data_IF_864020895412
#
_entry.id   IF_864020895412
#
_cell.length_a   1.000
_cell.length_b   1.000
_cell.length_c   1.000
_cell.angle_alpha   90.00
_cell.angle_beta   90.00
_cell.angle_gamma   90.00
#
_symmetry.space_group_name_H-M   'P 1'
#
loop_
_entity.id
_entity.type
_entity.pdbx_description
1 polymer ?
#
# COMPACT_ATOMS: atom_id res chain seq x y z
N UNK A 1 -34.81 7.08 -3.20
CA UNK A 1 -33.55 7.17 -3.15
C UNK A 1 -32.33 7.77 -1.72
N UNK A 2 -33.11 8.35 -0.62
CA UNK A 2 -32.51 8.99 0.26
C UNK A 2 -32.83 7.54 1.53
N UNK A 3 -33.58 6.67 1.54
CA UNK A 3 -34.23 5.34 2.52
C UNK A 3 -33.63 4.41 1.85
N UNK A 4 -32.59 4.15 0.63
CA UNK A 4 -32.11 2.67 0.02
C UNK A 4 -30.57 3.08 0.73
N UNK A 5 -30.00 4.42 0.65
CA UNK A 5 -28.70 4.64 1.25
C UNK A 5 -28.15 4.31 2.41
N UNK A 6 -29.45 4.48 3.77
CA UNK A 6 -29.26 4.25 5.00
C UNK A 6 -29.36 3.05 5.27
N UNK A 7 -30.45 2.06 4.41
CA UNK A 7 -30.25 0.55 4.72
C UNK A 7 -29.35 -0.11 4.11
N UNK A 8 -28.28 0.62 3.71
CA UNK A 8 -26.76 -0.58 3.46
C UNK A 8 -25.44 0.11 4.08
N UNK A 9 -25.49 1.47 4.67
CA UNK A 9 -24.71 1.55 5.88
C UNK A 9 -24.77 0.68 7.09
N UNK A 10 -25.83 -0.17 6.89
CA UNK A 10 -25.97 -1.40 8.71
C UNK A 10 -24.85 -2.15 8.09
N UNK A 11 -24.62 -2.43 6.74
CA UNK A 11 -24.01 -3.82 6.29
C UNK A 11 -22.57 -3.49 5.67
N UNK A 12 -21.68 -1.85 6.63
CA UNK A 12 -20.51 -1.84 6.40
C UNK A 12 -19.59 -2.30 7.97
N UNK A 13 -18.78 -3.35 8.18
CA UNK A 13 -18.37 -3.79 9.11
C UNK A 13 -17.10 -2.94 9.60
N UNK A 14 -17.40 -2.45 10.40
CA UNK A 14 -16.46 -0.92 11.20
C UNK A 14 -15.16 -1.29 11.88
N UNK A 15 -14.77 -2.81 12.17
CA UNK A 15 -13.96 -4.05 13.01
C UNK A 15 -12.90 -3.81 11.22
N UNK A 16 -11.64 -3.95 11.36
CA UNK A 16 -10.38 -4.00 10.54
C UNK A 16 -9.41 -5.08 11.18
N UNK A 17 -9.75 -6.17 11.89
CA UNK A 17 -9.08 -7.08 12.93
C UNK A 17 -8.10 -7.53 11.95
N UNK A 18 -7.88 -7.98 10.55
CA UNK A 18 -7.09 -8.48 9.39
C UNK A 18 -5.99 -7.86 9.25
N UNK A 19 -6.34 -6.15 9.16
CA UNK A 19 -5.42 -5.33 8.91
C UNK A 19 -4.07 -5.09 10.36
N UNK A 20 -4.22 -5.49 11.24
CA UNK A 20 -3.73 -5.01 12.92
C UNK A 20 -1.89 -5.44 12.22
N UNK A 21 -1.33 -6.37 11.55
CA UNK A 21 -0.12 -6.46 11.00
C UNK A 21 0.44 -5.93 9.92
N UNK A 22 -0.17 -4.60 10.15
CA UNK A 22 0.03 -3.76 8.82
C UNK A 22 0.59 -2.47 9.67
N UNK A 23 1.70 -1.21 8.92
CA UNK A 23 1.61 -0.62 9.31
C UNK A 23 0.78 0.70 9.75
N UNK A 24 0.42 1.06 11.42
CA UNK A 24 -0.77 1.87 12.42
C UNK A 24 0.52 2.71 12.44
N UNK A 25 0.13 3.99 12.24
CA UNK A 25 0.47 5.77 12.50
C UNK A 25 0.01 5.60 14.15
N UNK A 26 0.86 5.20 15.40
CA UNK A 26 0.21 5.77 16.80
C UNK A 26 0.74 6.99 16.66
N UNK A 27 -0.08 7.93 17.06
CA UNK A 27 0.11 9.42 17.39
C UNK A 27 1.65 9.36 18.35
N UNK A 28 2.35 9.44 18.06
CA UNK A 28 3.92 9.89 19.26
C UNK A 28 3.17 11.40 19.52
N UNK A 29 3.02 11.29 21.21
CA UNK A 29 2.48 12.67 21.41
C UNK A 29 3.74 13.66 21.74
N UNK A 30 5.22 13.45 21.21
CA UNK A 30 6.54 14.14 20.82
C UNK A 30 6.77 14.47 19.29
N UNK A 31 6.33 13.90 18.25
CA UNK A 31 6.26 14.39 17.10
C UNK A 31 5.11 15.53 16.71
N UNK A 32 5.06 16.86 17.04
CA UNK A 32 4.26 17.37 16.45
C UNK A 32 4.85 17.54 14.53
N UNK A 33 4.39 17.15 13.90
CA UNK A 33 4.33 17.70 12.31
C UNK A 33 4.47 19.15 12.82
N UNK A 34 5.20 20.22 12.09
CA UNK A 34 5.25 21.31 12.32
C UNK A 34 3.59 22.15 12.72
N UNK A 35 3.76 22.65 13.40
CA UNK A 35 2.15 22.75 13.92
C UNK A 35 1.37 23.36 12.50
N UNK A 36 0.79 23.14 11.68
CA UNK A 36 0.23 23.78 10.62
C UNK A 36 -0.68 24.67 11.54
N UNK A 37 -0.02 26.12 11.64
CA UNK A 37 -1.11 27.06 12.14
C UNK A 37 -1.48 28.11 10.66
N UNK A 38 -2.97 27.39 10.45
CA UNK A 38 -3.37 28.45 9.55
C UNK A 38 -4.08 29.94 9.94
N UNK A 39 -3.13 30.83 10.43
CA UNK A 39 -3.50 31.89 10.48
C UNK A 39 -3.84 32.74 9.56
N UNK A 40 -5.50 32.71 9.53
CA UNK A 40 -6.21 33.29 8.57
C UNK A 40 -6.04 34.75 8.68
N UNK A 41 -5.24 35.56 8.97
CA UNK A 41 -5.12 36.77 9.58
C UNK A 41 -3.89 37.76 9.73
N UNK A 42 -3.47 38.21 8.63
CA UNK A 42 -2.69 39.86 8.64
C UNK A 42 -2.41 40.00 7.16
N UNK A 43 -3.80 41.32 6.96
CA UNK A 43 -3.19 41.90 5.94
C UNK A 43 -1.73 42.29 6.69
N UNK A 44 -0.78 42.66 5.75
CA UNK A 44 0.54 43.23 5.86
C UNK A 44 1.24 42.91 4.71
N UNK A 45 1.39 43.55 3.34
CA UNK A 45 2.10 43.46 2.68
C UNK A 45 3.24 44.21 3.03
N UNK A 46 4.47 42.63 3.32
CA UNK A 46 6.17 42.87 3.83
C UNK A 46 6.47 41.68 2.36
N UNK A 47 7.37 42.66 1.98
CA UNK A 47 7.87 42.33 0.34
C UNK A 47 8.55 40.88 0.59
N UNK A 48 7.89 40.03 0.73
CA UNK A 48 8.32 38.75 1.02
C UNK A 48 9.13 37.90 -0.32
N UNK A 49 9.75 38.02 -0.46
CA UNK A 49 10.69 37.60 -2.09
C UNK A 49 10.93 36.13 -2.30
N UNK A 50 10.65 35.52 -3.66
CA UNK A 50 11.09 33.82 -3.58
C UNK A 50 12.92 34.58 -3.82
N UNK A 51 13.39 35.67 -3.76
CA UNK A 51 14.96 35.46 -4.10
C UNK A 51 15.20 35.06 -5.47
N UNK A 52 16.01 34.26 -6.11
CA UNK A 52 16.24 34.16 -7.17
C UNK A 52 15.43 33.47 -7.77
N UNK A 53 14.15 32.21 -7.43
CA UNK A 53 13.55 31.25 -7.87
C UNK A 53 12.50 32.62 -8.41
N UNK A 54 11.97 33.63 -8.42
CA UNK A 54 10.80 34.77 -8.31
C UNK A 54 11.72 35.40 -9.86
N UNK A 55 12.40 35.25 -10.65
CA UNK A 55 13.26 35.68 -11.96
C UNK A 55 12.50 34.66 -12.88
N UNK A 56 12.34 33.37 -12.20
CA UNK A 56 11.94 31.96 -13.14
C UNK A 56 10.19 32.38 -13.75
N UNK A 57 9.93 32.48 -14.79
CA UNK A 57 8.63 32.49 -15.22
C UNK A 57 7.73 31.31 -14.32
N UNK A 58 6.23 31.80 -14.24
CA UNK A 58 5.40 31.12 -13.15
C UNK A 58 4.96 29.65 -13.43
N UNK A 59 5.21 29.14 -14.83
CA UNK A 59 4.86 27.98 -15.52
C UNK A 59 6.43 26.76 -15.03
N UNK A 60 7.31 27.61 -15.13
CA UNK A 60 8.60 26.94 -15.00
C UNK A 60 8.28 26.59 -13.65
N UNK A 61 8.70 27.37 -12.64
CA UNK A 61 8.39 27.51 -11.30
C UNK A 61 7.76 26.43 -10.92
N UNK A 62 6.27 26.15 -11.59
CA UNK A 62 5.21 25.60 -10.91
C UNK A 62 5.46 23.77 -11.54
N UNK A 63 6.39 23.88 -12.80
CA UNK A 63 6.96 22.50 -13.16
C UNK A 63 7.97 22.20 -12.22
N UNK A 64 8.93 23.35 -11.97
CA UNK A 64 9.62 22.42 -10.94
C UNK A 64 9.83 22.07 -9.80
N UNK A 65 8.56 22.73 -8.97
CA UNK A 65 7.83 22.03 -7.91
C UNK A 65 7.03 21.42 -8.15
N UNK A 66 6.34 20.71 -9.12
CA UNK A 66 6.02 19.05 -9.03
C UNK A 66 6.82 18.25 -9.65
N UNK A 67 8.39 18.49 -10.08
CA UNK A 67 9.15 17.81 -9.90
C UNK A 67 9.67 17.30 -8.38
N UNK A 68 9.16 18.04 -7.13
CA UNK A 68 10.22 17.89 -6.12
C UNK A 68 9.25 17.46 -5.44
N UNK A 69 9.85 16.35 -4.32
CA UNK A 69 9.39 15.43 -3.08
C UNK A 69 8.48 16.36 -1.98
N UNK A 70 7.42 15.65 -1.08
CA UNK A 70 7.24 16.49 -0.03
C UNK A 70 8.36 16.72 1.08
N UNK A 71 9.22 16.27 1.55
CA UNK A 71 10.26 16.83 1.76
C UNK A 71 11.22 18.06 1.56
N UNK A 72 11.70 18.26 0.18
CA UNK A 72 11.67 19.54 -0.57
C UNK A 72 10.89 20.12 -0.53
N UNK A 73 9.48 20.43 -0.87
CA UNK A 73 8.58 20.87 -0.21
C UNK A 73 8.49 21.71 0.91
N UNK A 74 8.53 20.94 1.43
CA UNK A 74 8.52 20.96 2.79
C UNK A 74 9.56 21.82 3.69
N UNK A 75 11.00 21.89 3.13
CA UNK A 75 11.90 22.31 2.83
C UNK A 75 11.92 23.85 2.74
N UNK A 76 11.30 24.01 1.74
CA UNK A 76 11.41 25.20 0.72
C UNK A 76 10.42 26.46 1.47
N UNK A 77 8.88 25.56 1.83
CA UNK A 77 8.31 26.59 2.38
C UNK A 77 8.62 26.87 4.06
N UNK A 78 9.46 26.41 3.79
CA UNK A 78 10.42 27.52 5.68
C UNK A 78 11.07 28.27 5.24
N UNK A 79 11.42 28.72 3.74
CA UNK A 79 12.71 29.98 3.52
C UNK A 79 12.47 30.97 3.18
N UNK A 80 10.97 31.01 2.98
CA UNK A 80 9.93 32.77 2.72
C UNK A 80 8.90 32.54 2.92
N UNK A 81 7.98 33.67 3.07
CA UNK A 81 6.50 33.57 3.89
C UNK A 81 6.10 33.33 1.76
N UNK A 82 6.59 34.20 1.21
CA UNK A 82 5.84 33.52 0.01
C UNK A 82 6.11 32.37 -0.71
N UNK A 83 7.35 32.13 -0.76
CA UNK A 83 7.40 30.46 -0.64
C UNK A 83 6.66 29.28 0.04
N UNK A 84 6.03 30.02 1.43
CA UNK A 84 5.24 29.30 1.73
C UNK A 84 3.55 29.29 1.21
N UNK A 85 3.47 30.26 1.13
CA UNK A 85 2.21 30.65 0.58
C UNK A 85 1.95 29.92 -1.10
N UNK A 86 2.51 30.02 -1.45
CA UNK A 86 2.62 29.07 -2.73
C UNK A 86 2.82 27.73 -2.58
N UNK A 87 3.56 27.17 -1.75
CA UNK A 87 3.63 25.49 -1.39
C UNK A 87 2.63 25.12 -0.80
N UNK A 88 2.31 25.72 0.00
CA UNK A 88 0.72 25.51 0.79
C UNK A 88 -0.60 25.54 0.15
N UNK A 89 -0.41 26.47 -1.24
CA UNK A 89 -1.16 26.56 -2.52
C UNK A 89 -1.45 25.46 -3.61
N UNK A 90 0.02 24.47 -3.41
CA UNK A 90 -0.07 23.19 -4.46
C UNK A 90 -1.40 22.26 -3.95
N UNK A 91 -2.16 22.09 -4.80
CA UNK A 91 -3.14 20.98 -4.63
C UNK A 91 -2.09 19.59 -4.38
N UNK A 92 -1.13 19.24 -4.39
CA UNK A 92 -0.64 17.60 -4.11
C UNK A 92 -0.26 18.06 -2.83
N UNK A 93 0.49 19.13 -2.36
CA UNK A 93 1.14 19.50 -1.27
C UNK A 93 -0.35 19.50 -0.26
N UNK A 94 -1.16 20.32 -0.74
CA UNK A 94 -2.11 20.73 0.79
C UNK A 94 -2.98 19.57 0.68
N UNK A 95 -3.37 18.50 -0.52
CA UNK A 95 -4.25 17.67 -0.24
C UNK A 95 -3.82 16.54 0.44
N UNK A 96 -2.30 16.10 -0.06
CA UNK A 96 -1.52 15.18 0.67
C UNK A 96 -1.28 15.07 2.19
N UNK A 97 -1.20 16.72 2.56
CA UNK A 97 -1.04 17.17 4.32
C UNK A 97 -2.57 17.26 5.28
N UNK A 98 -3.58 17.35 3.74
CA UNK A 98 -5.00 17.08 4.63
C UNK A 98 -5.57 15.59 4.70
N UNK A 99 -5.76 14.76 3.80
CA UNK A 99 -6.13 14.13 3.50
C UNK A 99 -5.28 12.79 4.11
N UNK A 100 -3.92 12.77 3.98
CA UNK A 100 -3.27 12.00 4.47
C UNK A 100 -1.97 11.59 5.63
N UNK A 101 -2.18 12.58 6.48
CA UNK A 101 -0.88 13.06 7.39
C UNK A 101 -0.19 11.62 7.63
N UNK A 102 -0.73 10.79 8.14
CA UNK A 102 -0.53 9.60 8.82
C UNK A 102 0.63 8.98 7.77
N UNK A 103 0.32 8.92 6.95
CA UNK A 103 1.09 8.18 5.52
C UNK A 103 1.82 8.99 5.28
N UNK A 104 2.48 10.54 5.42
CA UNK A 104 3.61 10.66 5.48
C UNK A 104 4.53 11.59 6.80
N UNK A 105 3.93 11.26 7.49
CA UNK A 105 4.50 10.91 9.26
C UNK A 105 5.12 9.48 8.88
N UNK A 106 4.82 8.49 8.47
CA UNK A 106 5.14 6.96 7.88
C UNK A 106 6.51 7.19 7.42
N UNK A 107 6.12 8.06 5.79
CA UNK A 107 6.93 8.03 4.77
C UNK A 107 8.55 8.30 5.28
N UNK A 108 8.19 9.40 6.39
CA UNK A 108 8.83 10.47 7.15
C UNK A 108 10.38 9.35 8.13
N UNK A 109 9.01 8.70 8.86
CA UNK A 109 9.77 7.92 9.75
C UNK A 109 10.56 6.82 9.42
N UNK A 110 10.49 6.01 8.14
CA UNK A 110 10.54 5.33 7.15
C UNK A 110 11.84 5.65 6.45
N UNK A 111 11.73 6.77 6.03
CA UNK A 111 13.00 7.77 5.28
C UNK A 111 12.64 7.28 4.01
N UNK A 112 11.47 7.69 3.37
CA UNK A 112 11.53 7.38 2.14
C UNK A 112 10.30 8.80 1.76
N UNK A 113 9.96 9.56 2.66
CA UNK A 113 9.84 10.99 1.80
C UNK A 113 10.05 12.06 1.13
N UNK A 114 11.65 11.66 0.71
CA UNK A 114 12.09 12.58 -0.41
C UNK A 114 12.71 11.56 -1.58
N UNK A 115 12.33 10.45 -2.19
CA UNK A 115 12.01 9.41 -2.75
C UNK A 115 11.15 9.48 -3.72
N UNK A 116 10.40 10.10 -3.19
CA UNK A 116 8.45 10.46 -4.42
C UNK A 116 7.83 12.02 -4.51
N UNK A 117 8.09 12.11 -5.73
CA UNK A 117 7.70 13.51 -5.98
C UNK A 117 6.15 13.79 -5.40
N UNK A 118 5.98 14.68 -4.88
CA UNK A 118 4.85 15.33 -4.42
C UNK A 118 3.16 14.90 -5.63
N UNK A 119 3.91 15.01 -6.89
CA UNK A 119 3.06 14.84 -7.84
C UNK A 119 2.23 13.34 -8.09
N UNK A 120 3.36 12.54 -7.91
CA UNK A 120 3.12 10.58 -7.93
C UNK A 120 2.22 10.71 -6.51
N UNK A 121 2.66 10.86 -5.30
CA UNK A 121 1.96 10.43 -3.93
C UNK A 121 0.44 11.43 -4.23
N UNK A 122 0.36 12.37 -4.57
CA UNK A 122 -1.00 13.07 -5.03
C UNK A 122 -1.67 12.29 -6.39
N UNK A 123 -1.21 11.89 -7.25
CA UNK A 123 -1.74 11.37 -8.07
C UNK A 123 -2.25 10.06 -7.77
N UNK A 124 -1.99 8.84 -6.73
CA UNK A 124 -2.05 7.92 -6.06
C UNK A 124 -3.00 8.31 -4.93
N UNK A 125 -3.24 9.22 -3.71
CA UNK A 125 -4.22 9.75 -3.46
C UNK A 125 -5.34 9.87 -4.37
N UNK A 126 -5.30 10.58 -5.51
CA UNK A 126 -6.87 10.39 -6.43
C UNK A 126 -7.17 9.20 -7.30
N UNK A 127 -6.16 7.95 -7.03
CA UNK A 127 -6.50 6.92 -7.91
C UNK A 127 -7.13 6.07 -6.66
N UNK A 128 -8.10 5.16 -6.95
CA UNK A 128 -8.71 4.33 -6.39
C UNK A 128 -8.59 2.74 -6.49
N UNK A 129 -8.01 2.20 -7.79
CA UNK A 129 -7.52 1.29 -8.02
C UNK A 129 -6.00 0.61 -7.57
N UNK A 130 -6.15 -0.49 -6.92
CA UNK A 130 -4.84 -1.46 -7.18
C UNK A 130 -4.07 -1.77 -8.17
N UNK A 131 -3.05 -1.32 -8.29
CA UNK A 131 -1.87 -1.78 -9.40
C UNK A 131 -1.60 -2.99 -9.54
N UNK A 132 -1.92 -3.58 -9.15
CA UNK A 132 -1.94 -5.62 -9.41
C UNK A 132 -3.00 -5.81 -10.00
N UNK A 133 -4.37 -5.92 -9.11
CA UNK A 133 -5.65 -6.53 -9.69
C UNK A 133 -6.59 -5.58 -9.96
N UNK A 134 -6.49 -4.43 -9.74
CA UNK A 134 -7.55 -3.45 -10.03
C UNK A 134 -9.15 -3.11 -9.70
N UNK A 135 -8.97 -4.28 -8.57
CA UNK A 135 -10.18 -3.32 -6.96
C UNK A 135 -9.71 -2.23 -6.40
N UNK A 136 -10.38 -2.39 -5.57
CA UNK A 136 -9.44 -0.89 -4.51
C UNK A 136 -9.14 -1.60 -3.79
N UNK A 137 -7.97 -0.42 -3.76
CA UNK A 137 -6.95 -0.70 -3.14
C UNK A 137 -6.94 0.12 -1.81
N UNK A 138 -7.25 -0.18 -0.50
CA UNK A 138 -7.07 0.22 0.18
C UNK A 138 -5.62 1.04 1.13
N UNK A 139 -4.57 0.46 0.79
CA UNK A 139 -3.31 0.82 1.13
C UNK A 139 -2.32 0.91 0.12
N UNK A 140 -1.26 1.87 0.69
CA UNK A 140 -0.06 2.31 -0.06
C UNK A 140 0.95 1.42 0.43
N UNK A 141 1.73 0.77 -0.73
CA UNK A 141 3.09 0.17 -0.93
C UNK A 141 4.01 1.40 -0.49
N UNK A 142 4.60 1.56 0.55
CA UNK A 142 5.60 3.15 0.68
C UNK A 142 6.53 2.97 0.21
N UNK A 143 7.45 1.69 -0.96
CA UNK A 143 8.21 1.98 -1.67
C UNK A 143 8.52 2.28 -2.76
N UNK A 144 6.80 2.11 -3.36
CA UNK A 144 7.21 2.96 -4.53
C UNK A 144 5.80 3.42 -4.87
N UNK A 145 5.02 4.04 -3.68
CA UNK A 145 4.38 5.13 -3.35
C UNK A 145 3.05 4.32 -4.34
N UNK A 146 2.37 2.95 -4.98
CA UNK A 146 1.66 2.59 -5.32
C UNK A 146 0.53 2.01 -4.25
N UNK A 147 -0.64 2.18 -5.17
CA UNK A 147 -2.18 1.74 -3.89
C UNK A 147 -2.18 0.22 -4.64
N UNK A 148 -2.53 -0.60 -3.64
CA UNK A 148 -2.49 -2.01 -3.39
C UNK A 148 -3.49 -2.11 -2.15
N UNK A 149 -4.10 -3.36 -3.07
CA UNK A 149 -5.26 -3.90 -1.88
C UNK A 149 -4.51 -5.45 -1.27
N UNK A 150 -5.04 -5.80 -0.28
CA UNK A 150 -4.69 -6.85 0.95
C UNK A 150 -4.15 -7.88 0.43
N UNK A 151 -5.08 -8.52 -0.92
CA UNK A 151 -4.93 -9.59 -1.26
C UNK A 151 -4.18 -9.82 -1.91
N UNK A 152 -3.35 -8.36 -2.77
CA UNK A 152 -2.17 -8.04 -3.71
C UNK A 152 -1.17 -8.23 -2.61
N UNK A 153 -1.14 -7.61 -1.48
CA UNK A 153 0.00 -7.29 -0.77
C UNK A 153 0.09 -9.23 0.13
N UNK A 154 -0.79 -9.99 0.14
CA UNK A 154 -0.61 -10.98 1.02
C UNK A 154 -0.14 -12.40 -0.19
N UNK A 155 -0.63 -12.18 -1.92
CA UNK A 155 0.05 -12.67 -2.62
C UNK A 155 0.81 -12.79 -3.88
N UNK A 156 1.12 -11.35 -3.81
CA UNK A 156 1.77 -10.86 -5.12
C UNK A 156 3.14 -11.06 -4.64
N UNK A 157 4.36 -11.29 -4.72
CA UNK A 157 5.63 -11.62 -4.82
C UNK A 157 6.56 -10.42 -4.77
N UNK A 158 5.87 -9.37 -5.71
CA UNK A 158 6.72 -8.11 -6.08
C UNK A 158 6.60 -6.75 -5.10
N UNK A 159 5.46 -7.61 -4.15
CA UNK A 159 4.88 -6.49 -3.56
C UNK A 159 5.72 -6.76 -1.79
N UNK A 160 6.50 -8.06 -2.08
CA UNK A 160 7.05 -8.64 -0.74
C UNK A 160 8.73 -7.15 -0.43
N UNK A 161 9.09 -7.57 0.82
CA UNK A 161 10.39 -6.80 1.06
C UNK A 161 11.61 -7.49 2.05
N UNK A 162 12.17 -7.45 1.62
CA UNK A 162 14.12 -8.21 2.09
C UNK A 162 14.94 -7.01 2.73
N UNK A 163 16.21 -7.85 2.96
CA UNK A 163 16.85 -7.41 3.80
C UNK A 163 18.22 -7.17 2.85
N UNK A 164 18.40 -5.81 2.42
CA UNK A 164 20.09 -5.87 1.36
C UNK A 164 21.04 -6.44 1.25
N UNK A 165 21.17 -7.44 2.17
CA UNK A 165 22.21 -9.00 2.09
C UNK A 165 21.18 -10.15 1.00
N UNK A 166 19.83 -10.36 1.64
CA UNK A 166 19.13 -10.91 0.68
C UNK A 166 18.77 -10.55 -1.31
N UNK A 167 18.90 -9.25 -1.42
CA UNK A 167 18.97 -8.74 -2.45
C UNK A 167 20.30 -9.27 -3.35
N UNK A 168 20.71 -8.26 -2.78
CA UNK A 168 22.55 -8.70 -3.16
C UNK A 168 22.58 -10.10 -3.55
N UNK A 169 22.34 -11.05 -3.04
CA UNK A 169 22.65 -12.53 -2.76
C UNK A 169 21.50 -13.21 -4.51
N UNK A 170 20.58 -12.87 -3.79
CA UNK A 170 19.03 -13.52 -4.89
C UNK A 170 19.30 -12.60 -6.32
N UNK A 171 19.56 -11.51 -6.44
CA UNK A 171 19.53 -10.93 -7.81
C UNK A 171 21.37 -10.94 -8.41
N UNK A 172 22.17 -10.66 -7.38
CA UNK A 172 23.46 -10.26 -8.24
C UNK A 172 23.90 -8.86 -8.11
N UNK A 173 23.31 -8.38 -6.75
CA UNK A 173 23.71 -6.78 -6.93
C UNK A 173 25.06 -6.47 -6.08
N UNK A 174 25.23 -5.03 -6.04
CA UNK A 174 26.45 -4.52 -5.10
C UNK A 174 25.51 -3.80 -4.35
N UNK A 175 26.67 -3.21 -3.54
CA UNK A 175 25.89 -2.39 -2.67
C UNK A 175 25.88 -0.63 -3.49
N UNK A 176 26.54 -0.76 -4.03
CA UNK A 176 26.69 0.13 -5.54
C UNK A 176 25.42 0.66 -5.94
N UNK A 177 25.01 -0.42 -6.72
CA UNK A 177 23.63 -1.06 -7.16
C UNK A 177 22.52 -0.44 -6.20
N UNK A 178 22.26 -0.95 -4.75
CA UNK A 178 21.42 -0.69 -4.26
C UNK A 178 21.11 0.92 -3.81
N UNK A 179 22.25 1.46 -3.84
CA UNK A 179 22.46 3.24 -3.48
C UNK A 179 21.08 4.00 -4.78
N UNK A 180 21.03 3.26 -5.77
CA UNK A 180 19.88 3.58 -6.32
C UNK A 180 18.62 3.61 -6.44
N UNK A 181 18.49 2.43 -5.53
CA UNK A 181 16.88 2.49 -5.22
C UNK A 181 16.89 2.64 -3.76
N UNK A 182 15.07 2.77 -3.31
CA UNK A 182 15.14 3.40 -1.88
C UNK A 182 15.17 2.36 -1.38
N UNK A 183 15.86 2.84 0.12
CA UNK A 183 16.08 1.86 0.97
C UNK A 183 15.38 1.93 2.59
N UNK A 184 14.44 1.23 3.17
CA UNK A 184 13.18 1.74 3.66
C UNK A 184 13.81 1.54 5.48
N UNK A 185 13.67 2.29 6.11
CA UNK A 185 14.05 2.08 7.22
C UNK A 185 12.59 1.24 8.39
N UNK A 186 12.46 -0.29 8.36
CA UNK A 186 11.42 -0.54 9.01
C UNK A 186 11.28 0.34 10.77
N UNK A 187 9.59 0.63 10.83
CA UNK A 187 9.26 0.67 12.32
C UNK A 187 9.49 -0.56 13.40
N UNK A 188 9.67 -0.87 14.55
CA UNK A 188 9.71 -1.75 15.61
C UNK A 188 7.63 -1.82 16.09
N UNK A 189 7.91 -2.88 15.81
CA UNK A 189 6.24 -3.96 16.13
C UNK A 189 5.92 -4.63 15.73
N UNK A 190 4.94 -5.15 15.86
CA UNK A 190 4.22 -6.92 15.14
C UNK A 190 3.72 -6.80 14.06
N UNK A 191 4.00 -7.20 13.17
CA UNK A 191 3.30 -7.14 11.49
C UNK A 191 3.39 -8.78 11.01
N UNK A 192 2.15 -8.65 9.84
CA UNK A 192 2.47 -10.25 9.52
C UNK A 192 1.09 -9.72 8.97
N UNK A 193 0.83 -10.39 7.25
CA UNK A 193 -0.22 -10.79 6.74
C UNK A 193 -0.48 -11.75 7.21
N UNK A 194 0.45 -12.68 6.86
CA UNK A 194 -0.40 -14.55 7.20
C UNK A 194 0.12 -14.99 8.41
N UNK A 195 1.42 -14.44 8.97
CA UNK A 195 2.21 -15.04 10.61
C UNK A 195 2.47 -13.76 10.88
N UNK A 196 2.24 -13.72 12.14
CA UNK A 196 2.72 -12.16 13.00
C UNK A 196 4.34 -12.45 13.85
N UNK A 197 5.20 -11.68 13.36
CA UNK A 197 6.21 -11.61 13.61
C UNK A 197 6.66 -10.51 14.07
N UNK A 198 7.48 -10.69 15.66
CA UNK A 198 7.62 -9.55 16.31
C UNK A 198 9.71 -8.86 16.15
N UNK A 199 9.00 -7.73 15.03
CA UNK A 199 10.91 -6.88 14.77
C UNK A 199 10.29 -5.93 16.22
N UNK A 200 11.93 -6.44 17.22
CA UNK A 200 12.35 -5.07 18.01
C UNK A 200 13.33 -4.49 17.80
N UNK A 201 13.59 -4.17 16.27
CA UNK A 201 15.12 -3.59 16.18
C UNK A 201 14.07 -2.63 14.56
N UNK A 202 15.03 -1.41 14.50
CA UNK A 202 14.66 -1.13 13.08
C UNK A 202 15.93 -1.52 12.11
N UNK A 203 15.72 -2.22 10.88
CA UNK A 203 16.25 -2.89 9.93
C UNK A 203 16.17 -2.54 8.70
N UNK A 204 17.13 -2.56 7.72
CA UNK A 204 16.80 -1.94 6.94
C UNK A 204 16.49 -2.80 5.59
N UNK A 205 15.05 -2.48 4.74
CA UNK A 205 14.80 -2.91 3.99
C UNK A 205 14.82 -2.57 2.45
N UNK A 206 14.82 -3.43 1.20
CA UNK A 206 14.55 -2.91 0.06
C UNK A 206 13.46 -3.82 -0.33
N UNK A 207 12.50 -3.25 -1.63
CA UNK A 207 11.71 -3.78 -2.06
C UNK A 207 12.22 -4.81 -3.18
N UNK A 208 11.55 -6.08 -3.19
CA UNK A 208 11.86 -6.85 -4.67
C UNK A 208 11.89 -6.66 -5.69
N UNK A 209 10.36 -5.76 -5.98
CA UNK A 209 9.61 -5.45 -7.57
C UNK A 209 11.17 -4.52 -7.79
N UNK A 210 11.25 -3.23 -6.73
CA UNK A 210 12.95 -2.25 -7.36
C UNK A 210 13.88 -3.34 -7.29
N UNK A 211 14.55 -3.99 -6.91
CA UNK A 211 15.77 -4.56 -6.84
C UNK A 211 15.74 -5.46 -7.99
N UNK A 212 14.32 -6.13 -8.19
CA UNK A 212 14.18 -7.04 -9.43
C UNK A 212 14.14 -5.97 -10.87
N UNK A 213 13.88 -5.01 -11.02
CA UNK A 213 13.95 -3.53 -12.00
C UNK A 213 15.06 -3.71 -12.25
N UNK A 214 15.55 -3.17 -11.34
CA UNK A 214 17.68 -2.97 -11.07
C UNK A 214 18.25 -3.81 -11.58
N UNK A 215 17.80 -5.13 -11.25
CA UNK A 215 19.06 -6.07 -11.63
C UNK A 215 18.47 -6.57 -13.15
N UNK A 216 17.54 -6.51 -13.82
CA UNK A 216 17.42 -6.48 -14.50
C UNK A 216 18.09 -5.24 -16.36
N UNK A 217 18.06 -4.32 -15.14
CA UNK A 217 19.06 -3.32 -15.78
C UNK A 217 20.52 -3.46 -16.08
N UNK A 218 20.84 -3.99 -14.93
CA UNK A 218 22.34 -4.10 -14.33
C UNK A 218 23.08 -5.85 -15.18
N UNK A 219 21.65 -6.38 -15.38
CA UNK A 219 22.12 -7.79 -16.30
C UNK A 219 21.94 -7.64 -17.79
N UNK A 220 21.03 -7.01 -17.62
CA UNK A 220 20.65 -6.47 -19.09
C UNK A 220 19.81 -7.16 -19.56
N UNK A 221 19.34 -8.74 -19.10
CA UNK A 221 18.08 -9.40 -19.72
C UNK A 221 17.28 -10.40 -18.80
N UNK A 222 16.64 -10.32 -18.71
CA UNK A 222 15.89 -11.52 -17.80
C UNK A 222 16.10 -12.99 -17.75
N UNK A 223 16.73 -13.86 -18.77
CA UNK A 223 17.74 -14.51 -18.96
C UNK A 223 18.88 -14.72 -18.11
N UNK A 224 19.95 -13.66 -18.23
CA UNK A 224 20.55 -13.20 -17.75
C UNK A 224 20.57 -13.64 -15.81
N UNK A 225 19.63 -12.41 -15.25
CA UNK A 225 19.02 -12.35 -14.25
C UNK A 225 18.54 -14.14 -13.99
N UNK A 226 17.85 -14.79 -14.51
CA UNK A 226 17.71 -16.16 -14.02
C UNK A 226 19.56 -16.86 -13.98
N UNK A 227 20.16 -16.59 -14.72
CA UNK A 227 21.62 -17.85 -14.61
C UNK A 227 22.39 -17.02 -13.03
N UNK A 228 22.34 -15.75 -12.59
CA UNK A 228 22.80 -15.35 -11.31
C UNK A 228 22.38 -16.03 -10.25
N UNK A 229 20.45 -16.38 -9.89
CA UNK A 229 19.93 -16.91 -9.10
C UNK A 229 20.62 -17.74 -8.47
N UNK A 230 20.70 -17.67 -7.12
CA UNK A 230 21.78 -18.92 -6.28
C UNK A 230 21.14 -20.06 -6.11
N UNK A 231 21.43 -21.54 -6.17
CA UNK A 231 20.81 -22.48 -5.89
C UNK A 231 20.75 -23.02 -4.77
N UNK A 232 20.22 -23.90 -3.82
CA UNK A 232 20.49 -24.56 -3.15
C UNK A 232 22.27 -25.08 -3.26
N UNK A 233 22.73 -25.29 -1.81
CA UNK A 233 24.37 -25.63 -1.52
C UNK A 233 24.55 -25.90 -0.50
N UNK A 234 24.37 -27.33 0.14
CA UNK A 234 25.09 -27.60 1.59
C UNK A 234 25.96 -26.82 2.03
N UNK A 235 25.63 -26.27 3.25
CA UNK A 235 27.08 -25.28 4.06
C UNK A 235 27.46 -23.70 3.65
N UNK A 236 26.22 -23.25 2.34
CA UNK A 236 26.32 -22.05 1.69
C UNK A 236 25.31 -21.48 1.98
N UNK A 237 24.12 -22.52 0.99
CA UNK A 237 22.64 -21.71 0.96
C UNK A 237 21.55 -22.21 1.68
N UNK A 238 21.03 -22.11 2.46
CA UNK A 238 19.91 -22.95 3.09
C UNK A 238 18.54 -23.31 2.07
N UNK A 239 18.26 -24.68 2.27
CA UNK A 239 16.90 -24.92 1.40
C UNK A 239 15.22 -23.69 1.74
N UNK A 240 15.54 -22.82 2.87
CA UNK A 240 14.72 -21.24 3.08
C UNK A 240 14.70 -20.57 2.47
N UNK A 241 16.42 -20.13 1.75
CA UNK A 241 16.88 -19.29 1.20
C UNK A 241 16.92 -19.55 -0.24
N UNK A 242 16.93 -20.96 -0.71
CA UNK A 242 16.80 -21.05 -2.09
C UNK A 242 15.48 -20.97 -2.43
N UNK A 243 14.35 -21.28 -1.82
CA UNK A 243 13.12 -21.27 -1.69
C UNK A 243 12.80 -19.57 -2.54
N UNK A 244 13.29 -19.09 -1.19
CA UNK A 244 12.63 -17.31 -1.26
C UNK A 244 13.48 -16.82 -2.44
N UNK A 245 14.81 -17.06 -3.08
CA UNK A 245 15.48 -16.91 -3.97
C UNK A 245 14.56 -17.19 -5.45
N UNK A 246 13.96 -18.10 -5.35
CA UNK A 246 13.33 -19.07 -6.89
C UNK A 246 11.89 -17.61 -6.87
N UNK A 247 11.25 -17.65 -5.34
CA UNK A 247 9.92 -16.77 -5.26
C UNK A 247 10.37 -15.29 -5.63
N UNK A 248 11.50 -14.98 -5.52
CA UNK A 248 11.86 -13.47 -6.07
C UNK A 248 11.55 -13.46 -7.32
N UNK A 249 12.77 -14.76 -8.30
CA UNK A 249 13.04 -14.58 -9.24
C UNK A 249 11.27 -14.77 -10.25
N UNK A 250 10.60 -15.34 -10.09
CA UNK A 250 9.21 -16.26 -10.00
C UNK A 250 8.26 -14.53 -10.04
N UNK A 251 8.57 -13.41 -9.16
CA UNK A 251 7.56 -12.33 -8.88
C UNK A 251 7.58 -11.44 -10.26
N UNK A 252 6.25 -11.58 -11.24
CA UNK A 252 5.74 -10.83 -11.93
C UNK A 252 5.91 -9.05 -11.56
N UNK A 253 6.71 -8.37 -12.52
CA UNK A 253 6.46 -7.46 -12.61
C UNK A 253 5.66 -6.51 -13.17
N UNK A 254 4.96 -6.99 -14.46
CA UNK A 254 3.68 -6.66 -14.88
C UNK A 254 2.36 -7.13 -13.71
N UNK A 255 1.27 -6.67 -13.56
CA UNK A 255 0.24 -6.55 -13.20
C UNK A 255 -0.52 -7.52 -13.51
N UNK A 256 -1.01 -8.70 -13.07
CA UNK A 256 -1.75 -9.74 -13.05
C UNK A 256 -3.25 -9.78 -13.64
N UNK A 257 -3.72 -8.49 -13.74
CA UNK A 257 -5.24 -7.47 -13.75
C UNK A 257 -6.56 -8.69 -13.52
N UNK A 258 -6.40 -9.73 -12.11
CA UNK A 258 -7.07 -10.57 -11.44
C UNK A 258 -6.87 -10.63 -10.08
N UNK A 259 -7.68 -11.03 -9.54
CA UNK A 259 -7.70 -11.59 -7.70
C UNK A 259 -6.75 -12.64 -7.97
N UNK A 260 -5.56 -12.84 -6.74
CA UNK A 260 -4.73 -13.60 -6.81
C UNK A 260 -5.12 -14.70 -6.11
N UNK A 261 -6.42 -14.13 -5.12
CA UNK A 261 -6.64 -15.01 -4.15
C UNK A 261 -7.19 -16.13 -4.77
N UNK A 262 -8.01 -16.41 -6.22
CA UNK A 262 -8.54 -17.24 -6.94
C UNK A 262 -7.67 -17.42 -8.16
N UNK A 263 -6.66 -17.65 -7.66
CA UNK A 263 -5.47 -18.02 -8.72
C UNK A 263 -5.22 -19.45 -7.93
N UNK A 264 -4.92 -20.87 -8.66
CA UNK A 264 -4.01 -22.01 -8.46
C UNK A 264 -2.87 -21.68 -7.25
N UNK A 265 -2.54 -22.11 -6.28
CA UNK A 265 -1.12 -22.19 -5.26
C UNK A 265 0.23 -22.76 -6.30
N UNK A 266 1.14 -22.05 -6.34
CA UNK A 266 2.25 -22.62 -6.69
C UNK A 266 2.96 -23.40 -5.15
N UNK A 267 2.92 -24.40 -5.34
CA UNK A 267 3.41 -25.62 -4.79
C UNK A 267 4.49 -25.12 -3.34
N UNK A 268 5.31 -23.95 -3.70
CA UNK A 268 6.42 -23.58 -2.80
C UNK A 268 6.14 -22.38 -2.44
N UNK A 269 5.73 -22.54 -1.24
CA UNK A 269 5.26 -21.15 0.06
C UNK A 269 6.43 -20.55 0.82
N UNK A 270 6.97 -19.72 0.75
CA UNK A 270 8.21 -18.74 1.28
C UNK A 270 7.10 -18.19 2.34
N UNK A 271 7.66 -18.15 3.33
CA UNK A 271 7.55 -17.16 4.65
C UNK A 271 7.66 -15.52 4.07
N UNK A 272 7.22 -14.87 4.17
CA UNK A 272 7.17 -13.48 4.77
C UNK A 272 7.70 -12.60 5.36
N UNK A 273 8.68 -12.72 5.96
CA UNK A 273 9.46 -12.70 7.20
C UNK A 273 8.96 -10.64 7.64
N UNK A 274 8.84 -9.82 6.62
CA UNK A 274 8.49 -9.06 6.62
C UNK A 274 7.11 -8.22 6.14
N UNK A 275 6.02 -9.16 6.34
CA UNK A 275 4.80 -8.74 5.19
C UNK A 275 4.02 -7.79 6.08
N UNK A 276 3.62 -6.79 5.25
CA UNK A 276 2.66 -5.84 6.25
C UNK A 276 3.41 -5.02 7.14
N UNK A 277 5.04 -4.86 6.69
CA UNK A 277 6.11 -3.85 7.46
C UNK A 277 6.13 -2.91 6.42
N UNK A 278 6.00 -2.39 4.95
CA UNK A 278 6.25 -1.63 3.77
C UNK A 278 4.76 -1.32 3.63
N UNK A 279 3.72 -1.30 4.08
CA UNK A 279 2.06 -1.23 3.77
C UNK A 279 1.46 -0.31 4.85
N UNK A 280 0.52 0.50 4.78
CA UNK A 280 -0.19 1.90 5.58
C UNK A 280 -1.50 1.66 5.11
N UNK A 281 -2.97 1.99 5.58
CA UNK A 281 -3.80 2.27 5.28
C UNK A 281 -4.43 3.58 4.32
N UNK A 282 -4.63 3.79 3.36
CA UNK A 282 -4.41 4.98 2.36
C UNK A 282 -5.88 5.41 1.97
N UNK A 283 -6.00 6.26 2.40
CA UNK A 283 -7.40 7.09 1.97
C UNK A 283 -7.49 7.15 0.08
N UNK A 284 -8.42 7.51 -0.37
CA UNK A 284 -8.59 7.59 -1.97
C UNK A 284 -9.61 8.82 -1.77
N UNK A 285 -8.93 10.02 -2.48
CA UNK A 285 -9.71 11.38 -2.59
C UNK A 285 -10.80 11.51 -3.83
N UNK A 286 -11.73 10.98 -3.51
CA UNK A 286 -12.53 11.87 -5.11
C UNK A 286 -12.92 13.10 -5.12
N UNK A 287 -13.98 13.78 -5.78
CA UNK A 287 -14.36 14.77 -6.06
C UNK A 287 -15.71 14.75 -4.64
N UNK A 288 -16.16 14.01 -3.96
CA UNK A 288 -16.73 13.19 -3.05
C UNK A 288 -16.44 13.95 -1.95
N UNK A 289 -14.93 13.73 -1.72
CA UNK A 289 -14.31 13.69 0.00
C UNK A 289 -13.43 12.76 -0.32
N UNK A 290 -13.24 12.32 1.08
CA UNK A 290 -11.93 10.65 0.96
C UNK A 290 -12.47 9.96 1.36
N UNK A 291 -12.24 8.83 1.11
CA UNK A 291 -12.88 7.92 1.78
C UNK A 291 -11.47 6.64 2.24
N UNK A 292 -11.69 5.68 2.84
CA UNK A 292 -11.06 4.52 3.00
C UNK A 292 -11.10 2.91 2.29
N UNK A 293 -12.18 3.23 1.78
CA UNK A 293 -12.68 1.82 1.48
C UNK A 293 -13.95 0.91 2.64
N UNK A 294 -14.63 0.30 2.23
CA UNK A 294 -15.60 -0.43 2.95
C UNK A 294 -15.83 -1.88 3.20
N UNK A 295 -15.91 -2.41 4.08
CA UNK A 295 -16.11 -3.94 4.50
C UNK A 295 -17.40 -4.13 4.56
N UNK A 296 -17.60 -5.72 4.16
CA UNK A 296 -18.68 -5.94 4.22
C UNK A 296 -18.95 -6.61 5.17
N UNK A 297 -19.91 -6.43 5.78
CA UNK A 297 -20.40 -7.28 7.78
C UNK A 297 -21.33 -9.03 6.93
N UNK A 298 -21.22 -8.77 5.92
CA UNK A 298 -21.90 -10.21 4.79
C UNK A 298 -21.04 -10.75 4.53
N UNK A 299 -19.68 -10.53 4.12
CA UNK A 299 -18.73 -11.82 4.04
C UNK A 299 -17.93 -11.87 5.57
N UNK A 300 -18.33 -11.27 6.71
CA UNK A 300 -18.15 -11.95 7.86
C UNK A 300 -18.89 -12.85 8.20
N UNK A 301 -20.28 -12.37 8.45
CA UNK A 301 -21.39 -13.65 8.23
C UNK A 301 -20.76 -15.09 7.39
N UNK A 302 -20.71 -14.67 5.90
CA UNK A 302 -20.10 -15.96 4.76
C UNK A 302 -19.16 -16.37 5.61
N UNK A 303 -17.81 -15.97 5.69
CA UNK A 303 -17.04 -16.54 6.35
C UNK A 303 -16.87 -17.15 7.94
N UNK A 304 -17.85 -16.85 8.50
CA UNK A 304 -18.50 -17.39 10.01
C UNK A 304 -19.31 -18.85 9.41
N UNK A 305 -20.40 -18.93 8.63
CA UNK A 305 -21.15 -19.96 8.36
C UNK A 305 -19.89 -21.24 7.61
N UNK A 306 -19.08 -20.73 6.66
CA UNK A 306 -17.60 -21.94 6.07
C UNK A 306 -17.13 -22.75 7.44
N UNK A 307 -16.48 -21.29 8.34
CA UNK A 307 -15.81 -22.06 9.73
C UNK A 307 -16.69 -22.69 10.22
N UNK A 308 -17.97 -22.88 10.52
CA UNK A 308 -18.98 -23.19 11.33
C UNK A 308 -19.99 -24.64 10.45
N UNK A 309 -19.56 -24.86 9.17
CA UNK A 309 -20.10 -25.86 8.05
C UNK A 309 -21.18 -26.18 7.62
N UNK A 310 -21.89 -24.82 8.17
CA UNK A 310 -23.43 -24.34 7.52
C UNK A 310 -23.23 -23.48 6.39
N UNK A 311 -22.33 -23.38 5.87
CA UNK A 311 -22.02 -22.48 4.33
C UNK A 311 -22.48 -23.90 3.26
N UNK A 312 -23.77 -23.43 2.47
CA UNK A 312 -24.33 -24.00 1.54
C UNK A 312 -23.39 -24.45 0.52
N UNK A 313 -23.09 -25.66 -0.04
CA UNK A 313 -22.26 -26.14 -1.10
C UNK A 313 -22.21 -25.82 -2.29
N UNK A 314 -23.54 -25.07 -2.98
CA UNK A 314 -23.97 -24.35 -4.13
C UNK A 314 -22.87 -22.92 -3.92
N UNK A 315 -23.48 -22.18 -2.56
CA UNK A 315 -22.77 -20.99 -2.81
C UNK A 315 -21.31 -21.13 -2.43
N UNK A 316 -20.56 -22.03 -1.61
CA UNK A 316 -18.57 -22.61 -1.53
C UNK A 316 -18.44 -22.42 -2.87
N UNK A 317 -18.88 -23.38 -3.66
CA UNK A 317 -18.96 -23.89 -5.20
C UNK A 317 -19.00 -22.21 -6.21
N UNK A 318 -20.04 -21.27 -5.94
CA UNK A 318 -19.58 -19.95 -7.08
C UNK A 318 -18.51 -19.05 -6.08
N UNK A 319 -18.31 -19.37 -4.63
CA UNK A 319 -17.06 -18.30 -3.81
C UNK A 319 -15.46 -18.59 -4.68
N UNK A 320 -15.50 -20.18 -4.78
CA UNK A 320 -14.24 -20.91 -4.52
C UNK A 320 -13.94 -21.66 -5.86
N UNK A 321 -13.67 -21.10 -6.96
CA UNK A 321 -12.98 -21.89 -7.60
C UNK A 321 -12.49 -23.12 -8.26
N UNK A 322 -12.88 -24.37 -8.43
CA UNK A 322 -12.86 -25.87 -8.08
C UNK A 322 -11.21 -26.36 -7.68
N UNK A 323 -10.53 -25.78 -8.69
CA UNK A 323 -8.39 -26.08 -8.18
C UNK A 323 -8.20 -24.88 -7.24
N UNK A 324 -8.90 -24.38 -6.64
CA UNK A 324 -8.09 -23.62 -5.60
C UNK A 324 -9.08 -23.77 -3.96
N UNK A 325 -8.51 -23.88 -3.23
CA UNK A 325 -8.54 -24.48 -1.87
C UNK A 325 -9.67 -23.17 -1.24
N UNK A 326 -10.33 -23.39 -0.29
CA UNK A 326 -11.01 -22.29 -0.10
C UNK A 326 -10.67 -21.18 1.00
N UNK A 327 -9.43 -21.21 1.58
CA UNK A 327 -9.20 -20.59 2.36
C UNK A 327 -8.59 -19.60 1.80
N UNK A 328 -8.24 -19.07 1.01
CA UNK A 328 -7.83 -17.97 -0.19
C UNK A 328 -8.92 -17.16 -0.39
N UNK A 329 -9.73 -17.70 -1.08
CA UNK A 329 -10.73 -16.87 -1.44
C UNK A 329 -12.01 -16.20 -0.60
N UNK A 330 -11.96 -17.27 0.70
CA UNK A 330 -12.79 -16.67 1.38
C UNK A 330 -12.48 -15.73 2.43
N UNK A 331 -11.04 -15.58 2.89
CA UNK A 331 -9.85 -14.92 3.43
C UNK A 331 -10.10 -13.60 2.73
N UNK A 332 -10.09 -13.55 1.03
CA UNK A 332 -10.46 -12.41 0.23
C UNK A 332 -11.73 -11.62 1.07
N UNK A 333 -12.66 -12.33 0.44
CA UNK A 333 -13.88 -11.78 1.09
C UNK A 333 -14.35 -10.87 2.07
N UNK A 334 -13.34 -11.60 3.17
CA UNK A 334 -13.20 -10.75 4.91
C UNK A 334 -12.62 -9.59 4.28
N UNK A 335 -11.33 -9.60 3.67
CA UNK A 335 -10.10 -8.47 3.69
C UNK A 335 -10.19 -7.36 2.29
N UNK A 336 -11.32 -7.50 1.40
CA UNK A 336 -11.63 -6.91 0.48
C UNK A 336 -12.43 -5.44 0.37
N UNK A 337 -11.70 -4.59 0.87
CA UNK A 337 -12.23 -3.41 0.95
C UNK A 337 -13.01 -2.75 -0.61
N UNK A 338 -14.24 -1.76 -0.57
CA UNK A 338 -14.97 -1.59 -1.74
C UNK A 338 -15.03 -0.41 -1.67
N UNK A 339 -15.43 0.32 -2.97
CA UNK A 339 -15.30 2.06 -2.97
C UNK A 339 -17.19 2.01 -2.63
N UNK A 340 -17.47 3.29 -2.11
CA UNK A 340 -18.75 3.56 -1.99
C UNK A 340 -19.44 2.60 -2.86
N UNK A 341 -19.08 2.94 -4.55
CA UNK A 341 -20.05 2.61 -5.35
C UNK A 341 -19.87 0.85 -5.33
N UNK A 342 -19.04 0.87 -5.60
CA UNK A 342 -18.97 -0.83 -5.91
C UNK A 342 -19.21 -1.90 -4.53
N UNK A 343 -19.33 -1.15 -3.49
CA UNK A 343 -19.87 -1.79 -2.05
C UNK A 343 -21.51 -1.87 -2.27
N UNK A 344 -22.25 -1.08 -3.02
CA UNK A 344 -23.39 -1.09 -2.99
C UNK A 344 -24.53 -2.33 -3.82
N UNK A 345 -22.87 -2.59 -5.39
CA UNK A 345 -23.18 -3.84 -6.15
C UNK A 345 -23.02 -5.14 -5.15
N UNK A 346 -21.58 -4.83 -4.83
CA UNK A 346 -21.62 -5.94 -4.13
C UNK A 346 -22.62 -6.60 -3.15
N UNK A 347 -23.13 -5.73 -2.11
CA UNK A 347 -24.00 -5.83 -0.99
C UNK A 347 -25.17 -7.04 -1.63
N UNK A 348 -25.47 -6.51 -2.80
CA UNK A 348 -26.80 -6.91 -3.47
C UNK A 348 -26.38 -8.57 -3.70
N UNK A 349 -25.34 -8.72 -3.88
CA UNK A 349 -25.19 -9.89 -4.38
C UNK A 349 -24.65 -10.93 -3.36
N UNK A 350 -23.99 -10.14 -2.07
CA UNK A 350 -23.23 -10.92 -0.88
C UNK A 350 -24.38 -12.01 -0.25
N UNK A 351 -24.38 -13.28 -0.44
CA UNK A 351 -24.67 -14.25 0.64
C UNK A 351 -25.24 -14.42 2.02
N UNK A 352 -24.03 -13.61 2.71
CA UNK A 352 -24.21 -13.39 4.43
C UNK A 352 -25.01 -11.65 4.32
N UNK A 353 -24.77 -10.85 3.40
CA UNK A 353 -26.46 -9.87 3.77
C UNK A 353 -27.57 -10.23 3.15
N UNK A 354 -27.74 -11.03 2.61
CA UNK A 354 -29.35 -11.60 2.09
C UNK A 354 -29.68 -12.43 3.45
N UNK A 355 -28.70 -12.93 3.99
CA UNK A 355 -28.99 -13.49 5.48
C UNK A 355 -29.39 -12.54 6.70
N UNK A 356 -28.06 -11.82 6.77
CA UNK A 356 -28.92 -10.43 7.87
C UNK A 356 -30.24 -10.16 7.31
N UNK A 357 -30.52 -9.96 6.42
CA UNK A 357 -31.95 -9.09 5.96
C UNK A 357 -33.20 -10.19 6.25
N UNK A 358 -32.86 -11.70 6.14
CA UNK A 358 -33.97 -12.16 6.26
C UNK A 358 -33.93 -12.57 7.54
N UNK A 359 -32.84 -12.83 8.42
CA UNK A 359 -33.15 -12.47 9.90
C UNK A 359 -33.89 -11.24 10.73
N UNK A 360 -33.73 -10.26 10.05
CA UNK A 360 -34.48 -9.13 10.45
C UNK A 360 -35.87 -8.87 10.30
N UNK A 361 -36.35 -10.30 9.24
CA UNK A 361 -37.73 -9.65 9.23
C UNK A 361 -38.45 -10.97 10.13
N UNK A 362 -38.08 -11.67 10.88
CA UNK A 362 -38.30 -12.85 11.63
C UNK A 362 -38.24 -12.23 13.43
#
# INVERSE_FOLDING_TARGET
>A
MATHCNLLQQFIRTEEAEFRGMIRHVPDQTQTLPSIRFNSNQSGALDSSLGRLGLIPAELLLSVLDLLDLQSLSRLSQVSLLGKDIIESLPAYKEMIHHAPETLAVLGQTGLLSYHSAALLHSTLRRSRCVSCFAFGGFLFLPTCERVCFECLYENQALRMTSPTMAKQCFGLTDDDLERIPVMNTLPGTFGLRFQFAHKRVERLVSVKQAKELAMVVHGSAEELVKVMPRYCPGKISMKDAAIFRHFHEASLDPPACDLSRLPRKADVAEDDFGGMASIRFPYLSDTGAEKGFLCQGCLVTYSNYMQGVLPESTLSELVPADVGPYRPLLALLTRLWSSNDFLEHAKQCYGVRRLIGSSRS
#
